data_IF_928332912420
#
_entry.id   IF_928332912420
#
_cell.length_a   1.000
_cell.length_b   1.000
_cell.length_c   1.000
_cell.angle_alpha   90.00
_cell.angle_beta   90.00
_cell.angle_gamma   90.00
#
_symmetry.space_group_name_H-M   'P 1'
#
loop_
_entity.id
_entity.type
_entity.pdbx_description
1 polymer ?
#
# COMPACT_ATOMS: atom_id res chain seq x y z
N UNK A 1 10.86 4.69 8.04
CA UNK A 1 11.96 4.31 6.92
C UNK A 1 12.19 4.87 5.87
N UNK A 2 12.92 5.73 5.54
CA UNK A 2 13.15 6.72 5.11
C UNK A 2 12.80 6.21 2.93
N UNK A 3 11.79 6.45 2.10
CA UNK A 3 12.04 6.04 0.80
C UNK A 3 13.08 6.04 0.43
N UNK A 4 13.36 5.44 -0.48
CA UNK A 4 15.08 5.36 -1.48
C UNK A 4 14.49 6.63 -2.23
N UNK A 5 14.57 7.54 -2.05
CA UNK A 5 15.16 8.54 -3.01
C UNK A 5 16.65 8.51 -4.42
N UNK A 6 15.70 8.10 -5.61
CA UNK A 6 16.38 7.56 -6.88
C UNK A 6 17.03 9.17 -7.39
N UNK A 7 18.46 9.14 -7.19
CA UNK A 7 18.94 10.40 -7.67
C UNK A 7 19.40 10.39 -9.14
N UNK A 8 19.40 10.43 -10.29
CA UNK A 8 19.95 10.28 -11.60
C UNK A 8 21.12 11.55 -11.82
N UNK A 9 21.67 10.58 -12.31
CA UNK A 9 23.31 12.01 -12.26
C UNK A 9 22.70 12.64 -13.66
N UNK A 10 23.94 13.85 -13.25
CA UNK A 10 23.89 15.00 -14.35
C UNK A 10 24.15 14.67 -15.39
N UNK A 11 24.26 14.81 -17.11
CA UNK A 11 25.34 14.72 -17.79
C UNK A 11 25.39 15.78 -18.08
N UNK A 12 26.93 16.22 -18.18
CA UNK A 12 27.30 16.89 -19.37
C UNK A 12 28.19 16.96 -19.96
N UNK A 13 28.19 17.60 -21.38
CA UNK A 13 28.94 17.43 -22.71
C UNK A 13 29.93 18.33 -23.08
N UNK A 14 31.02 18.44 -23.16
CA UNK A 14 31.79 19.46 -24.07
C UNK A 14 32.45 19.03 -25.36
N UNK A 15 32.24 19.48 -26.73
CA UNK A 15 32.41 19.58 -27.78
C UNK A 15 32.82 20.83 -28.35
N UNK A 16 34.60 21.11 -28.60
CA UNK A 16 34.65 22.58 -29.12
C UNK A 16 34.13 23.68 -27.84
N UNK A 17 33.08 24.72 -28.73
CA UNK A 17 33.22 25.51 -27.82
C UNK A 17 31.61 25.46 -27.07
N UNK A 18 30.54 24.44 -27.15
CA UNK A 18 29.88 24.34 -27.11
C UNK A 18 29.93 23.09 -26.07
N UNK A 19 29.28 23.55 -24.67
CA UNK A 19 28.41 23.28 -23.83
C UNK A 19 27.46 22.97 -23.16
N UNK A 20 26.77 21.49 -23.21
CA UNK A 20 25.84 20.92 -22.91
C UNK A 20 25.74 20.38 -21.32
N UNK A 21 24.38 21.08 -20.65
CA UNK A 21 24.19 20.63 -19.42
C UNK A 21 22.51 19.94 -19.32
N UNK A 22 22.54 18.76 -18.89
CA UNK A 22 21.30 18.31 -18.82
C UNK A 22 21.38 17.96 -17.10
N UNK A 23 20.05 18.59 -16.42
CA UNK A 23 19.44 18.44 -14.89
C UNK A 23 18.44 17.15 -15.43
N UNK A 24 18.55 16.41 -14.65
CA UNK A 24 17.42 15.20 -14.31
C UNK A 24 16.66 15.24 -13.21
N UNK A 25 16.87 16.15 -12.40
CA UNK A 25 16.05 16.87 -11.26
C UNK A 25 14.38 16.68 -11.45
N UNK A 26 14.31 17.36 -12.81
CA UNK A 26 12.55 17.27 -13.12
C UNK A 26 11.88 15.49 -13.43
N UNK A 27 12.75 15.09 -13.28
CA UNK A 27 12.62 13.27 -13.50
C UNK A 27 12.43 13.24 -12.15
N UNK A 28 13.47 13.22 -11.59
CA UNK A 28 13.37 12.82 -9.71
C UNK A 28 11.80 12.87 -9.01
N UNK A 29 11.51 14.42 -9.07
CA UNK A 29 10.42 14.93 -8.53
C UNK A 29 9.27 14.16 -9.37
N UNK A 30 9.13 13.69 -10.63
CA UNK A 30 7.91 13.22 -10.85
C UNK A 30 7.70 11.87 -10.82
N UNK A 31 9.00 10.70 -10.63
CA UNK A 31 8.45 9.40 -10.24
C UNK A 31 8.69 9.51 -8.38
N UNK A 32 9.19 10.34 -7.69
CA UNK A 32 8.77 10.82 -6.31
C UNK A 32 7.09 11.50 -6.28
N UNK A 33 6.66 11.75 -7.14
CA UNK A 33 5.33 12.74 -6.80
C UNK A 33 4.49 11.19 -7.36
N UNK A 34 4.79 10.37 -8.12
CA UNK A 34 4.18 9.15 -8.51
C UNK A 34 4.00 8.33 -7.75
N UNK A 35 5.50 7.83 -6.95
CA UNK A 35 5.27 6.85 -6.24
C UNK A 35 4.35 7.32 -4.95
N UNK A 36 3.92 8.65 -4.88
CA UNK A 36 3.31 9.05 -3.64
C UNK A 36 1.94 8.78 -3.94
N UNK A 37 1.61 9.09 -4.84
CA UNK A 37 0.34 9.09 -5.58
C UNK A 37 -0.34 7.57 -5.84
N UNK A 38 1.04 6.72 -6.09
CA UNK A 38 0.59 4.94 -6.21
C UNK A 38 -0.17 4.70 -4.84
N UNK A 39 0.80 4.95 -3.73
CA UNK A 39 0.89 4.57 -2.51
C UNK A 39 -0.29 5.08 -1.63
N UNK A 40 -0.97 6.22 -1.65
CA UNK A 40 -1.95 6.86 -1.51
C UNK A 40 -3.33 6.06 -2.00
N UNK A 41 -3.54 6.24 -3.36
CA UNK A 41 -4.14 5.45 -4.11
C UNK A 41 -4.39 3.78 -3.63
N UNK A 42 -3.68 3.15 -3.67
CA UNK A 42 -4.09 1.72 -3.41
C UNK A 42 -4.43 1.88 -1.73
N UNK A 43 -4.14 2.41 -0.84
CA UNK A 43 -4.69 3.23 0.16
C UNK A 43 -6.23 3.18 0.30
N UNK A 44 -6.14 4.06 -0.73
CA UNK A 44 -7.83 4.91 -0.63
C UNK A 44 -8.93 3.28 -1.44
N UNK A 45 -8.30 2.89 -2.52
CA UNK A 45 -9.28 1.91 -3.22
C UNK A 45 -8.84 0.56 -2.43
N UNK A 46 -8.31 0.17 -1.47
CA UNK A 46 -8.62 -0.75 -0.68
C UNK A 46 -9.94 -0.98 0.66
N UNK A 47 -10.28 0.40 0.81
CA UNK A 47 -10.97 0.00 1.66
C UNK A 47 -12.45 0.03 1.64
N UNK A 48 -13.07 0.03 0.31
CA UNK A 48 -14.40 -0.52 0.48
C UNK A 48 -14.27 -2.01 0.36
N UNK A 49 -13.23 -2.24 0.55
CA UNK A 49 -12.88 -4.05 0.42
C UNK A 49 -12.33 -4.42 2.23
N UNK A 50 -12.04 -3.62 2.68
CA UNK A 50 -11.69 -3.74 4.17
C UNK A 50 -12.58 -4.33 5.28
N UNK A 51 -12.56 -5.13 5.94
CA UNK A 51 -13.46 -5.39 7.50
C UNK A 51 -13.38 -3.67 8.15
N UNK A 52 -14.54 -3.75 7.95
CA UNK A 52 -15.56 -2.42 8.62
C UNK A 52 -16.42 -2.36 10.15
N UNK A 53 -15.90 -2.96 10.74
CA UNK A 53 -16.90 -3.17 12.41
C UNK A 53 -16.62 -1.31 13.00
N UNK A 54 -15.60 -1.15 13.49
CA UNK A 54 -16.01 0.15 14.40
C UNK A 54 -15.01 1.38 13.73
N UNK A 55 -14.80 1.29 12.20
CA UNK A 55 -13.69 1.96 11.58
C UNK A 55 -12.06 1.88 12.15
N UNK A 56 -11.95 1.65 13.37
CA UNK A 56 -10.96 1.73 14.06
C UNK A 56 -9.70 1.14 13.07
N UNK A 57 -9.64 0.08 12.98
CA UNK A 57 -9.11 -1.15 12.00
C UNK A 57 -8.36 -0.09 10.24
N UNK A 58 -9.67 0.37 9.93
CA UNK A 58 -9.13 0.91 8.53
C UNK A 58 -8.50 2.27 8.96
N UNK A 59 -8.93 3.14 10.31
CA UNK A 59 -8.49 4.41 10.55
C UNK A 59 -6.70 4.35 10.68
N UNK A 60 -6.53 3.05 11.66
CA UNK A 60 -5.42 2.86 12.07
C UNK A 60 -3.86 2.11 10.37
N UNK A 61 -4.42 1.41 9.81
CA UNK A 61 -4.60 1.08 8.57
C UNK A 61 -3.77 2.38 7.57
N UNK A 62 -4.87 3.13 7.43
CA UNK A 62 -4.77 4.67 6.62
C UNK A 62 -3.10 5.46 7.35
N UNK A 63 -3.29 5.27 8.84
CA UNK A 63 -2.55 6.45 9.11
C UNK A 63 -1.15 6.08 9.11
N UNK A 64 -0.65 4.27 9.35
CA UNK A 64 0.64 3.76 9.18
C UNK A 64 0.95 3.86 7.14
N UNK A 65 -0.21 3.69 6.85
CA UNK A 65 0.50 3.43 5.14
C UNK A 65 0.36 5.16 4.51
N UNK A 66 0.12 6.19 5.37
CA UNK A 66 0.49 7.28 4.73
C UNK A 66 1.49 8.00 5.60
N UNK A 67 2.19 7.30 6.62
CA UNK A 67 3.18 7.37 7.32
C UNK A 67 4.75 6.87 6.78
N UNK A 68 4.06 5.59 5.22
CA UNK A 68 5.31 5.63 4.48
C UNK A 68 5.00 5.77 3.00
N UNK A 69 3.81 6.44 2.53
CA UNK A 69 3.63 7.32 1.37
C UNK A 69 5.15 8.30 0.81
N UNK A 70 4.69 7.32 -0.17
CA UNK A 70 6.25 7.95 -1.43
C UNK A 70 7.54 6.86 -0.99
N UNK A 71 7.27 6.06 -0.21
CA UNK A 71 8.56 4.90 -0.14
C UNK A 71 8.31 3.46 -0.72
N UNK A 72 7.34 3.65 -1.51
CA UNK A 72 6.79 2.68 -2.02
C UNK A 72 6.00 1.15 -1.68
N UNK A 73 5.81 1.92 -0.08
CA UNK A 73 5.37 0.64 0.47
C UNK A 73 3.77 1.27 1.04
N UNK A 74 2.96 0.20 1.62
CA UNK A 74 1.59 0.38 1.52
C UNK A 74 1.10 -0.69 3.04
N UNK A 75 0.53 -0.27 3.96
CA UNK A 75 0.46 -0.87 4.46
C UNK A 75 -0.86 -1.29 4.28
N UNK A 76 -1.42 -3.48 4.34
CA UNK A 76 -2.74 -3.21 3.93
C UNK A 76 -3.29 -3.92 4.61
N UNK A 77 -2.65 -4.17 6.19
CA UNK A 77 -3.14 -4.42 6.98
C UNK A 77 -2.65 -4.24 8.53
N UNK A 78 -3.29 -3.18 9.52
CA UNK A 78 -2.27 -2.93 10.64
C UNK A 78 -2.42 -3.87 11.92
N UNK A 79 -1.66 -3.66 12.83
CA UNK A 79 -1.34 -5.14 13.74
C UNK A 79 -2.30 -4.16 14.96
N UNK A 80 -2.96 -5.12 16.11
CA UNK A 80 -2.40 -6.48 16.05
C UNK A 80 -3.33 -7.48 15.17
N UNK A 81 -4.42 -6.75 15.01
CA UNK A 81 -5.56 -7.56 14.12
C UNK A 81 -5.56 -7.84 12.64
N UNK A 82 -5.13 -7.06 12.00
CA UNK A 82 -4.50 -7.57 10.55
C UNK A 82 -4.17 -8.49 9.63
N UNK A 83 -3.00 -9.30 10.04
CA UNK A 83 -3.12 -10.74 9.86
C UNK A 83 -4.07 -11.57 10.14
N UNK A 84 -4.84 -11.55 10.98
CA UNK A 84 -5.98 -12.36 10.87
C UNK A 84 -6.88 -11.95 9.91
N UNK A 85 -7.56 -10.67 9.77
CA UNK A 85 -8.44 -9.73 8.75
C UNK A 85 -7.92 -9.93 7.85
N UNK A 86 -6.32 -10.25 7.38
CA UNK A 86 -6.28 -10.17 6.36
C UNK A 86 -6.33 -11.74 5.83
N UNK A 87 -5.78 -12.62 6.28
CA UNK A 87 -5.76 -14.06 6.36
C UNK A 87 -7.72 -14.82 6.07
N UNK A 88 -8.28 -13.73 6.60
CA UNK A 88 -9.76 -14.04 6.62
C UNK A 88 -10.00 -15.45 6.91
N UNK A 89 -9.49 -16.17 7.87
CA UNK A 89 -9.47 -17.19 8.49
C UNK A 89 -9.64 -16.86 9.93
N UNK A 90 -10.55 -18.03 10.90
CA UNK A 90 -10.65 -17.71 12.01
C UNK A 90 -9.60 -17.82 13.07
N UNK A 91 -8.89 -17.55 13.71
CA UNK A 91 -7.92 -18.02 14.55
C UNK A 91 -8.23 -17.93 16.17
N UNK A 92 -8.05 -19.16 16.54
CA UNK A 92 -8.16 -19.58 17.99
C UNK A 92 -7.07 -19.65 18.95
N UNK A 93 -7.49 -19.74 20.45
CA UNK A 93 -6.22 -20.21 21.21
C UNK A 93 -6.33 -21.83 21.29
N UNK A 94 -5.79 -22.48 21.55
CA UNK A 94 -5.87 -24.38 21.62
C UNK A 94 -6.25 -24.51 22.94
N UNK A 95 -6.06 -24.00 23.82
CA UNK A 95 -6.49 -24.62 24.82
C UNK A 95 -8.31 -24.07 24.89
N UNK A 96 -8.39 -22.96 24.85
CA UNK A 96 -9.35 -22.40 25.12
C UNK A 96 -10.63 -22.33 23.92
N UNK A 97 -10.07 -23.09 22.77
CA UNK A 97 -11.02 -22.48 21.34
C UNK A 97 -11.12 -21.17 21.15
N UNK A 98 -10.95 -20.64 21.95
CA UNK A 98 -12.06 -18.79 21.88
C UNK A 98 -10.84 -18.24 20.86
N UNK A 99 -11.70 -17.23 19.71
CA UNK A 99 -11.14 -16.19 19.03
C UNK A 99 -10.52 -15.37 20.24
N UNK A 100 -10.66 -15.29 21.48
CA UNK A 100 -10.08 -14.08 22.17
C UNK A 100 -8.92 -15.36 23.20
N UNK A 101 -7.51 -14.98 22.61
CA UNK A 101 -6.40 -15.89 22.63
C UNK A 101 -6.22 -15.09 24.57
N UNK A 102 -5.92 -16.12 25.41
CA UNK A 102 -5.19 -15.36 26.01
C UNK A 102 -3.95 -14.48 26.48
N UNK A 103 -3.56 -13.79 27.24
CA UNK A 103 -2.04 -12.97 26.92
C UNK A 103 -1.00 -14.37 26.79
N UNK A 104 -0.13 -13.65 25.75
CA UNK A 104 0.62 -14.84 25.30
C UNK A 104 0.79 -15.97 24.41
N UNK A 105 -0.99 -16.34 24.38
CA UNK A 105 -0.98 -17.60 23.43
C UNK A 105 -0.94 -16.87 22.35
N UNK A 106 -0.21 -18.28 21.39
CA UNK A 106 -0.14 -17.96 19.66
C UNK A 106 -1.56 -19.11 19.41
N UNK A 107 -2.37 -17.96 18.45
CA UNK A 107 -3.00 -18.26 18.00
C UNK A 107 -3.06 -19.55 16.96
N UNK A 108 -3.91 -20.60 16.53
CA UNK A 108 -4.12 -21.61 15.31
C UNK A 108 -5.05 -21.20 14.76
N UNK A 109 -4.60 -20.99 13.54
CA UNK A 109 -5.65 -20.78 12.19
C UNK A 109 -6.35 -21.81 11.84
N UNK A 110 -7.89 -22.19 11.61
CA UNK A 110 -8.54 -22.87 11.34
C UNK A 110 -8.76 -23.10 10.16
N UNK A 111 -9.44 -24.37 9.37
CA UNK A 111 -10.31 -24.03 8.07
C UNK A 111 -11.17 -22.85 8.12
N UNK A 112 -12.06 -22.77 9.03
CA UNK A 112 -13.44 -21.83 9.42
C UNK A 112 -13.24 -20.32 8.35
N UNK A 113 -13.90 -20.19 7.31
CA UNK A 113 -14.22 -18.30 7.30
C UNK A 113 -14.58 -17.77 8.00
N UNK A 114 -13.61 -16.33 7.96
CA UNK A 114 -14.44 -15.62 9.19
C UNK A 114 -15.26 -14.95 8.15
N UNK A 115 -15.93 -14.35 8.72
CA UNK A 115 -17.58 -13.22 8.43
C UNK A 115 -17.29 -11.90 8.53
N UNK A 116 -17.41 -11.09 7.70
CA UNK A 116 -17.21 -9.31 8.22
C UNK A 116 -18.13 -8.97 7.49
N UNK A 117 -17.96 -7.61 8.83
CA UNK A 117 -19.74 -6.76 8.43
C UNK A 117 -20.07 -6.08 7.28
N UNK A 118 -18.83 -5.83 6.85
CA UNK A 118 -18.77 -5.22 5.40
C UNK A 118 -19.33 -6.41 4.53
N UNK A 119 -20.18 -6.19 3.72
CA UNK A 119 -20.44 -6.97 2.61
C UNK A 119 -19.59 -7.38 1.25
N UNK A 120 -18.73 -6.37 1.64
CA UNK A 120 -17.51 -5.96 0.19
C UNK A 120 -16.16 -6.41 0.88
N UNK A 121 -16.04 -6.64 2.08
CA UNK A 121 -15.32 -7.01 2.35
C UNK A 121 -14.76 -8.25 2.06
N UNK A 122 -13.71 -8.54 1.93
CA UNK A 122 -12.72 -9.59 1.43
C UNK A 122 -11.82 -9.99 1.97
N UNK A 123 -10.88 -11.33 2.34
CA UNK A 123 -9.96 -11.86 2.42
C UNK A 123 -8.59 -11.26 1.43
N UNK A 124 -7.76 -11.23 2.23
CA UNK A 124 -6.51 -10.62 0.85
C UNK A 124 -7.17 -9.57 0.09
N UNK A 125 -7.53 -7.93 0.94
CA UNK A 125 -8.45 -7.25 0.02
C UNK A 125 -7.51 -6.25 -1.00
N UNK A 126 -6.22 -6.57 -0.93
CA UNK A 126 -5.23 -5.60 -1.63
C UNK A 126 -5.22 -6.34 -2.93
N UNK A 127 -5.27 -7.77 -3.11
CA UNK A 127 -5.44 -8.39 -4.64
C UNK A 127 -6.86 -8.26 -5.05
N UNK A 128 -7.99 -8.23 -4.53
CA UNK A 128 -9.30 -7.42 -5.30
C UNK A 128 -9.53 -6.16 -5.39
N UNK A 129 -8.61 -5.54 -4.36
CA UNK A 129 -8.53 -3.68 -5.13
C UNK A 129 -7.70 -3.85 -6.16
N UNK A 130 -6.16 -4.54 -6.28
CA UNK A 130 -5.21 -4.87 -7.47
C UNK A 130 -6.50 -5.18 -8.94
N UNK A 131 -6.90 -6.23 -8.54
CA UNK A 131 -7.55 -6.83 -9.85
C UNK A 131 -8.61 -6.08 -10.48
N UNK A 132 -9.71 -5.09 -9.26
CA UNK A 132 -10.31 -3.72 -9.45
C UNK A 132 -9.74 -2.49 -10.28
N UNK A 133 -8.87 -2.21 -10.15
CA UNK A 133 -7.81 -0.89 -10.33
C UNK A 133 -6.57 -0.84 -10.29
N UNK A 134 -5.90 -1.53 -10.95
CA UNK A 134 -4.64 -2.00 -11.05
C UNK A 134 -4.23 -1.05 -12.27
N UNK A 135 -4.98 -1.41 -13.26
CA UNK A 135 -5.22 -0.55 -14.63
C UNK A 135 -5.21 0.88 -14.36
N UNK A 136 -5.93 1.40 -13.54
CA UNK A 136 -5.85 2.52 -13.25
C UNK A 136 -4.83 3.04 -12.20
N UNK A 137 -4.58 2.55 -11.26
CA UNK A 137 -3.03 2.62 -10.41
C UNK A 137 -1.89 2.98 -11.73
N UNK A 138 -1.62 2.36 -12.98
CA UNK A 138 -0.53 2.72 -13.81
C UNK A 138 -1.08 3.60 -14.44
N UNK A 139 -2.25 3.91 -14.80
CA UNK A 139 -2.40 4.84 -15.74
C UNK A 139 -2.46 6.35 -15.13
N UNK A 140 -2.43 6.38 -13.55
CA UNK A 140 -1.98 7.39 -12.99
C UNK A 140 -0.61 7.75 -12.63
N UNK A 141 -0.16 6.67 -12.63
CA UNK A 141 1.60 6.48 -12.55
C UNK A 141 2.06 7.28 -13.74
N UNK A 142 1.67 6.53 -15.14
CA UNK A 142 2.45 7.01 -15.90
C UNK A 142 1.84 8.26 -16.53
N UNK A 143 0.33 9.05 -16.20
CA UNK A 143 0.59 10.38 -16.64
C UNK A 143 1.51 11.51 -15.22
N UNK A 144 1.84 10.82 -13.96
CA UNK A 144 2.47 11.90 -13.47
C UNK A 144 4.01 11.64 -13.51
N UNK A 145 4.59 10.47 -14.00
CA UNK A 145 5.85 10.21 -14.25
C UNK A 145 6.25 10.46 -15.78
N UNK A 146 5.65 10.32 -16.36
CA UNK A 146 5.87 9.95 -18.08
C UNK A 146 5.58 11.81 -18.42
N UNK A 147 5.12 13.00 -17.62
CA UNK A 147 5.06 14.47 -18.02
C UNK A 147 5.06 14.71 -19.39
N UNK A 148 3.85 14.66 -19.40
CA UNK A 148 2.76 14.73 -20.39
C UNK A 148 1.06 14.71 -20.46
N UNK A 149 0.20 15.49 -20.48
CA UNK A 149 -1.06 15.64 -20.14
C UNK A 149 -0.79 15.42 -22.20
N UNK A 150 -1.65 14.72 -22.83
CA UNK A 150 -2.68 14.83 -24.06
C UNK A 150 -3.96 14.15 -23.46
#
# INVERSE_FOLDING_TARGET
>A
MAGRTFHFPGFSLVQGDIRVDVSLNRFERQYERAQYYLDSQIMTDMVPYMPHRDGNFVNVTRLQSAALAGSGKVVAAAPPMGRFLYEGKVMIDPVTWSPWARKGAKKVVTERPLTYSNPKATPHWFDTAKDAHGKAWVKGVKRIAGGGTK
#
